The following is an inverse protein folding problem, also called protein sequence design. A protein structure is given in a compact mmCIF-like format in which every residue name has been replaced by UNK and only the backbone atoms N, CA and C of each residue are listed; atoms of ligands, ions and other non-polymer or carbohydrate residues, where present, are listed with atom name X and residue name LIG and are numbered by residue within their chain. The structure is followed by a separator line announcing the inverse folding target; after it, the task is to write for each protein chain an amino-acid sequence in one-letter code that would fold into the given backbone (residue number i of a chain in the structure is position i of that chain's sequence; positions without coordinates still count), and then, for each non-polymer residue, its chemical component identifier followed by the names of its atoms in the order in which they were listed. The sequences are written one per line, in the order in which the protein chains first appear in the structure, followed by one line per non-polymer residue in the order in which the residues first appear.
data_IF_097226160223
#
_entry.id   IF_097226160223
#
_cell.length_a   1.000
_cell.length_b   1.000
_cell.length_c   1.000
_cell.angle_alpha   90.00
_cell.angle_beta   90.00
_cell.angle_gamma   90.00
#
_symmetry.space_group_name_H-M   'P 1'
#
loop_
_entity.id
_entity.type
_entity.pdbx_description
1 polymer ?
#
# COMPACT_ATOMS: atom_id res chain seq x y z
N UNK A 1 15.78 -12.10 -6.21
CA UNK A 1 15.57 -10.78 -7.14
C UNK A 1 15.50 -9.35 -6.12
N UNK A 2 16.15 -8.65 -6.23
CA UNK A 2 16.28 -7.05 -5.90
C UNK A 2 14.83 -6.68 -6.71
N UNK A 3 13.96 -6.07 -5.68
CA UNK A 3 12.83 -5.40 -6.28
C UNK A 3 12.88 -3.95 -5.17
N UNK A 4 12.21 -2.80 -5.61
CA UNK A 4 12.19 -1.42 -5.70
C UNK A 4 10.64 -0.79 -5.06
N UNK A 5 10.31 -1.23 -3.84
CA UNK A 5 8.67 -0.71 -3.35
C UNK A 5 8.93 0.82 -3.76
N UNK A 6 8.03 1.52 -4.17
CA UNK A 6 7.31 2.68 -3.97
C UNK A 6 7.00 2.98 -2.33
N UNK A 7 7.73 3.66 -1.28
CA UNK A 7 7.24 3.82 0.30
C UNK A 7 6.43 5.41 0.09
N UNK A 8 5.18 4.88 0.44
CA UNK A 8 4.08 6.25 0.44
C UNK A 8 3.45 6.83 1.26
N UNK A 9 3.47 8.19 2.05
CA UNK A 9 2.56 8.12 2.87
C UNK A 9 0.98 7.80 2.18
N UNK A 10 0.15 7.37 3.55
CA UNK A 10 -0.99 7.32 3.64
C UNK A 10 -1.64 8.06 4.95
N UNK A 11 -2.94 9.07 4.20
CA UNK A 11 -3.67 9.96 5.61
C UNK A 11 -4.24 8.62 6.64
N UNK A 12 -4.91 7.48 5.36
CA UNK A 12 -5.85 6.45 6.12
C UNK A 12 -5.65 5.44 5.17
N UNK A 13 -5.22 3.89 5.97
CA UNK A 13 -5.33 3.24 5.17
C UNK A 13 -6.34 2.32 4.70
N UNK A 14 -7.47 2.81 4.98
CA UNK A 14 -8.88 1.97 4.82
C UNK A 14 -9.01 2.49 3.17
N UNK A 15 -9.23 3.82 3.14
CA UNK A 15 -9.26 4.82 2.14
C UNK A 15 -8.48 4.44 0.95
N UNK A 16 -6.98 4.52 1.17
CA UNK A 16 -6.34 4.25 0.41
C UNK A 16 -6.18 2.60 0.11
N UNK A 17 -6.50 1.57 0.61
CA UNK A 17 -6.26 0.38 0.49
C UNK A 17 -7.58 0.05 -0.62
N UNK A 18 -8.78 0.85 -0.07
CA UNK A 18 -10.11 0.65 -1.03
C UNK A 18 -10.22 0.80 -2.21
N UNK A 19 -9.41 2.57 -2.75
CA UNK A 19 -8.95 3.04 -3.97
C UNK A 19 -7.95 1.97 -4.88
N UNK A 20 -6.72 1.48 -4.42
CA UNK A 20 -6.37 0.84 -4.79
C UNK A 20 -7.07 -0.75 -5.40
N UNK A 21 -7.51 -1.33 -4.58
CA UNK A 21 -8.52 -2.10 -4.80
C UNK A 21 -9.03 -2.47 -6.50
N UNK A 22 -10.06 -1.00 -6.24
CA UNK A 22 -10.35 -0.95 -7.52
C UNK A 22 -9.60 -0.51 -8.86
N UNK A 23 -8.25 -0.59 -9.09
CA UNK A 23 -7.12 -0.92 -9.97
C UNK A 23 -6.48 -2.20 -9.85
N UNK A 24 -6.98 -3.18 -8.68
CA UNK A 24 -6.42 -4.27 -9.06
C UNK A 24 -5.61 -4.94 -8.08
N UNK A 25 -4.98 -4.00 -7.16
CA UNK A 25 -4.57 -4.33 -6.21
C UNK A 25 -4.69 -5.28 -5.06
N UNK A 26 -4.29 -6.15 -4.02
CA UNK A 26 -4.71 -6.22 -3.21
C UNK A 26 -3.91 -6.08 -2.05
N UNK A 27 -4.60 -6.68 -1.31
CA UNK A 27 -3.64 -6.28 0.34
C UNK A 27 -2.65 -7.34 1.04
N UNK A 28 -1.69 -7.48 0.77
CA UNK A 28 -0.79 -8.56 1.42
C UNK A 28 -0.28 -8.28 2.93
N UNK A 29 -0.54 -7.33 3.24
CA UNK A 29 -0.35 -6.98 4.94
C UNK A 29 -0.75 -5.62 5.57
N UNK A 30 -0.87 -5.64 6.62
CA UNK A 30 -1.33 -4.33 7.24
C UNK A 30 -1.46 -4.27 8.47
N UNK A 31 -0.64 -3.15 9.25
CA UNK A 31 -0.85 -2.92 10.53
C UNK A 31 -0.94 -1.51 10.86
N UNK A 32 -1.36 -0.94 12.34
CA UNK A 32 -1.90 0.45 12.31
C UNK A 32 -0.83 0.94 11.60
N UNK A 33 0.96 0.89 10.81
CA UNK A 33 1.84 1.73 10.88
C UNK A 33 2.45 1.47 9.70
N UNK A 34 1.69 0.19 8.80
CA UNK A 34 2.57 -0.15 7.78
C UNK A 34 1.42 -0.99 6.63
N UNK A 35 1.71 -0.86 5.43
CA UNK A 35 0.76 -1.46 4.46
C UNK A 35 1.00 -1.53 3.13
N UNK A 36 1.07 -2.70 3.06
CA UNK A 36 1.83 -3.41 1.48
C UNK A 36 0.52 -3.61 0.57
N UNK A 37 0.49 -3.28 -0.76
CA UNK A 37 -0.37 -3.66 -1.71
C UNK A 37 0.61 -4.51 -2.85
N UNK A 38 -0.16 -5.56 -3.54
CA UNK A 38 0.26 -5.78 -4.59
C UNK A 38 -1.09 -5.90 -5.87
N UNK A 39 -0.20 -5.94 -7.35
CA UNK A 39 -0.55 -6.07 -8.36
C UNK A 39 -0.26 -7.41 -9.58
N UNK A 40 0.19 -8.38 -9.57
CA UNK A 40 0.88 -8.67 -10.08
C UNK A 40 2.30 -8.19 -9.65
N UNK A 41 3.03 -7.83 -10.53
CA UNK A 41 4.79 -7.73 -10.35
C UNK A 41 5.02 -6.35 -9.25
N UNK A 42 3.94 -5.76 -9.73
CA UNK A 42 4.09 -4.06 -9.01
C UNK A 42 3.49 -4.62 -7.51
N UNK A 43 4.40 -3.54 -6.79
CA UNK A 43 3.97 -3.54 -5.15
C UNK A 43 4.23 -1.92 -4.58
N UNK A 44 3.52 -1.97 -3.88
CA UNK A 44 3.11 -0.68 -3.56
C UNK A 44 3.72 -0.49 -1.81
N UNK A 45 4.22 -0.13 -0.95
CA UNK A 45 4.26 0.12 0.84
C UNK A 45 3.50 1.55 1.39
N UNK A 46 3.12 1.45 2.00
CA UNK A 46 2.78 2.69 2.79
C UNK A 46 2.54 2.71 4.42
N UNK A 47 3.33 4.24 4.77
CA UNK A 47 3.03 4.33 5.72
C UNK A 47 2.32 5.44 5.83
N UNK A 48 1.84 5.43 7.83
CA UNK A 48 0.99 6.52 8.03
C UNK A 48 1.48 7.98 8.26
N UNK A 49 1.23 8.55 7.64
CA UNK A 49 1.88 10.18 7.64
C UNK A 49 0.52 10.84 8.41
N UNK A 50 1.11 11.32 9.52
CA UNK A 50 0.53 12.38 10.60
C UNK A 50 0.55 14.03 9.59
N UNK A 51 -0.21 14.73 9.59
CA UNK A 51 -0.17 15.97 8.77
C UNK A 51 0.13 16.78 10.02
#
# INVERSE_FOLDING_TARGET
MDYIAANLPALDFEATRNFYAMLGFHCLYQSDVWMMLEKENLKLEFFITQN
#
